data_IF_721675864020
#
_entry.id   IF_721675864020
#
_cell.length_a   1.000
_cell.length_b   1.000
_cell.length_c   1.000
_cell.angle_alpha   90.00
_cell.angle_beta   90.00
_cell.angle_gamma   90.00
#
_symmetry.space_group_name_H-M   'P 1'
#
loop_
_entity.id
_entity.type
_entity.pdbx_description
1 polymer ?
#
# COMPACT_ATOMS: atom_id res chain seq x y z
N UNK A 1 75.05 6.65 -12.37
CA UNK A 1 73.34 5.83 -11.83
C UNK A 1 72.01 6.41 -11.57
N UNK A 2 71.26 6.72 -12.50
CA UNK A 2 70.27 7.89 -11.79
C UNK A 2 68.97 7.22 -12.12
N UNK A 3 67.77 8.17 -11.67
CA UNK A 3 66.64 8.19 -11.57
C UNK A 3 65.75 7.54 -12.38
N UNK A 4 63.96 7.89 -11.99
CA UNK A 4 62.81 7.71 -12.42
C UNK A 4 62.23 6.36 -12.82
N UNK A 5 60.49 5.96 -13.05
CA UNK A 5 59.89 7.10 -12.78
C UNK A 5 58.48 6.05 -12.26
N UNK A 6 57.18 6.58 -12.18
CA UNK A 6 55.99 6.01 -12.05
C UNK A 6 55.38 5.54 -13.85
N UNK A 7 53.87 4.68 -13.09
CA UNK A 7 53.60 5.04 -14.36
C UNK A 7 51.92 5.45 -14.22
N UNK A 8 50.89 6.04 -15.38
CA UNK A 8 50.01 6.49 -15.62
C UNK A 8 49.16 5.88 -15.85
N UNK A 9 47.44 6.24 -15.58
CA UNK A 9 46.03 5.30 -15.68
C UNK A 9 46.15 5.56 -17.60
N UNK A 10 45.31 4.84 -17.81
CA UNK A 10 44.95 4.32 -18.62
C UNK A 10 43.71 4.14 -19.09
N UNK A 11 42.93 5.19 -20.09
CA UNK A 11 41.35 5.77 -20.43
C UNK A 11 41.00 4.46 -21.47
N UNK A 12 39.70 3.72 -20.70
CA UNK A 12 38.67 2.98 -22.03
C UNK A 12 37.50 3.13 -22.65
N UNK A 13 37.74 3.28 -23.63
CA UNK A 13 36.97 3.94 -24.51
C UNK A 13 35.59 3.07 -24.87
N UNK A 14 34.41 3.26 -25.27
CA UNK A 14 33.74 2.46 -25.34
C UNK A 14 33.23 2.72 -26.93
N UNK A 15 33.49 1.68 -27.71
CA UNK A 15 33.31 1.71 -29.15
C UNK A 15 31.58 1.73 -30.06
N UNK A 16 31.24 2.71 -30.74
CA UNK A 16 30.09 2.86 -31.07
C UNK A 16 30.14 2.26 -31.93
N UNK A 17 28.53 0.85 -32.68
CA UNK A 17 28.45 0.41 -33.39
C UNK A 17 27.43 0.71 -34.13
N UNK A 18 27.77 1.70 -35.47
CA UNK A 18 27.23 1.60 -36.42
C UNK A 18 27.25 0.25 -37.62
N UNK A 19 25.84 -0.05 -37.66
CA UNK A 19 25.09 -0.62 -38.56
C UNK A 19 24.77 0.03 -39.67
N UNK A 20 25.90 -0.16 -40.78
CA UNK A 20 25.97 0.26 -42.36
C UNK A 20 24.73 -0.10 -42.96
N UNK A 21 23.78 0.01 -43.28
CA UNK A 21 22.56 -0.54 -44.76
C UNK A 21 23.07 0.22 -45.88
N UNK A 22 23.47 -0.39 -46.79
CA UNK A 22 23.75 -0.22 -47.91
C UNK A 22 22.48 -1.24 -48.82
N UNK A 23 21.48 -0.38 -49.57
CA UNK A 23 20.59 -0.77 -50.69
C UNK A 23 20.76 0.42 -52.05
N UNK A 24 20.42 -0.70 -53.19
CA UNK A 24 21.16 0.63 -54.58
C UNK A 24 19.75 1.82 -54.49
N UNK A 25 20.00 2.40 -55.58
CA UNK A 25 19.59 3.15 -55.87
C UNK A 25 18.97 2.52 -57.77
N UNK A 26 18.49 2.21 -58.07
CA UNK A 26 17.91 1.96 -59.44
C UNK A 26 16.97 3.77 -59.91
N UNK A 27 17.87 4.18 -61.09
CA UNK A 27 16.66 4.89 -61.62
C UNK A 27 15.55 4.91 -62.25
N UNK A 28 14.55 5.46 -62.11
CA UNK A 28 13.46 5.39 -62.74
C UNK A 28 12.50 6.93 -62.36
N UNK A 29 12.44 7.60 -63.45
CA UNK A 29 11.67 8.80 -63.21
C UNK A 29 10.35 8.81 -63.76
N UNK A 30 9.40 9.25 -62.43
CA UNK A 30 7.97 9.01 -62.30
C UNK A 30 7.28 10.22 -61.38
N UNK A 31 6.12 10.69 -61.65
CA UNK A 31 5.49 11.73 -60.70
C UNK A 31 5.71 11.94 -59.07
N UNK A 32 5.72 12.81 -58.38
CA UNK A 32 5.76 13.19 -56.88
C UNK A 32 4.55 12.52 -56.51
N UNK A 33 4.26 11.79 -55.65
CA UNK A 33 2.78 11.87 -54.79
C UNK A 33 3.70 12.49 -53.46
N UNK A 34 3.30 13.41 -53.20
CA UNK A 34 3.34 14.02 -51.90
C UNK A 34 2.54 12.38 -51.23
N UNK A 35 2.93 11.30 -50.13
CA UNK A 35 3.02 11.06 -49.36
C UNK A 35 2.64 11.24 -48.23
N UNK A 36 2.03 11.80 -47.49
CA UNK A 36 1.67 12.25 -45.87
C UNK A 36 2.22 10.58 -45.28
N UNK A 37 3.33 10.51 -44.77
CA UNK A 37 3.63 9.99 -43.34
C UNK A 37 3.79 10.34 -42.09
N UNK A 38 2.25 9.61 -41.67
CA UNK A 38 1.96 10.04 -40.29
C UNK A 38 2.44 8.63 -39.11
N UNK A 39 3.81 9.12 -38.90
CA UNK A 39 4.63 8.47 -37.99
C UNK A 39 3.87 8.53 -36.76
N UNK A 40 3.17 7.08 -36.76
CA UNK A 40 2.30 6.56 -35.10
C UNK A 40 3.74 6.37 -34.78
N UNK A 41 4.01 7.38 -33.43
CA UNK A 41 5.23 6.89 -32.21
C UNK A 41 4.22 5.82 -31.53
N UNK A 42 4.73 4.87 -31.84
CA UNK A 42 4.43 3.89 -31.08
C UNK A 42 5.33 3.88 -29.57
N UNK A 43 5.02 4.47 -28.62
CA UNK A 43 5.78 5.08 -27.34
C UNK A 43 5.81 2.97 -27.20
N UNK A 44 6.40 1.85 -27.42
CA UNK A 44 7.36 0.69 -26.93
C UNK A 44 8.42 1.59 -25.69
N UNK A 45 7.46 2.07 -24.45
CA UNK A 45 7.90 1.23 -22.86
C UNK A 45 8.07 0.22 -23.05
N UNK A 46 9.37 -0.43 -22.58
CA UNK A 46 9.73 -1.75 -22.00
C UNK A 46 8.87 -2.06 -20.72
N UNK A 47 7.48 -2.41 -20.82
CA UNK A 47 6.90 -3.14 -20.05
C UNK A 47 7.61 -3.84 -18.78
N UNK A 48 8.70 -3.33 -18.22
CA UNK A 48 9.60 -4.43 -17.18
C UNK A 48 8.37 -4.80 -16.12
N UNK A 49 8.06 -5.96 -16.99
CA UNK A 49 7.12 -6.86 -15.43
C UNK A 49 7.65 -7.53 -14.75
N UNK A 50 7.76 -7.45 -13.76
CA UNK A 50 8.37 -8.04 -12.36
C UNK A 50 8.00 -9.15 -11.98
N UNK A 51 8.37 -10.37 -13.14
CA UNK A 51 7.61 -11.80 -13.10
C UNK A 51 8.20 -12.47 -12.21
N UNK A 52 9.05 -12.10 -11.32
CA UNK A 52 9.70 -12.70 -9.98
C UNK A 52 9.96 -11.93 -9.08
N UNK A 53 9.79 -12.09 -7.58
CA UNK A 53 9.73 -11.53 -6.39
C UNK A 53 11.10 -11.63 -5.75
N UNK A 54 11.15 -10.52 -5.52
CA UNK A 54 12.67 -10.46 -4.38
C UNK A 54 11.87 -10.65 -3.06
N UNK A 55 12.68 -11.28 -1.85
CA UNK A 55 11.65 -11.95 -0.70
C UNK A 55 12.59 -10.71 0.46
N UNK A 56 13.89 -11.05 0.30
CA UNK A 56 14.57 -10.01 1.22
C UNK A 56 14.57 -11.13 2.75
N UNK A 57 15.48 -10.69 3.53
CA UNK A 57 15.37 -11.61 4.73
C UNK A 57 14.33 -11.83 5.44
N UNK A 58 13.02 -11.06 5.43
CA UNK A 58 11.96 -11.20 6.39
C UNK A 58 11.41 -12.54 6.79
N UNK A 59 11.01 -13.22 5.62
CA UNK A 59 10.33 -14.45 5.55
C UNK A 59 11.37 -15.61 6.31
N UNK A 60 12.56 -15.79 6.11
CA UNK A 60 13.50 -16.59 6.52
C UNK A 60 14.09 -16.14 8.12
N UNK A 61 14.04 -14.89 8.39
CA UNK A 61 13.80 -14.80 9.69
C UNK A 61 12.91 -14.91 10.53
N UNK A 62 11.82 -14.88 10.14
CA UNK A 62 10.85 -15.75 10.79
C UNK A 62 10.16 -17.05 10.61
N UNK A 63 10.57 -17.23 9.83
CA UNK A 63 10.73 -19.66 9.71
C UNK A 63 11.54 -19.81 10.65
N UNK A 64 12.57 -19.21 11.01
CA UNK A 64 13.70 -19.71 11.56
C UNK A 64 13.12 -19.42 12.93
N UNK A 65 12.90 -18.62 13.66
CA UNK A 65 11.92 -18.19 14.82
C UNK A 65 10.75 -18.67 15.69
N UNK A 66 10.53 -19.34 14.37
CA UNK A 66 8.83 -20.61 14.73
C UNK A 66 9.16 -21.71 15.62
N UNK A 67 8.15 -22.15 16.38
CA UNK A 67 8.43 -23.46 16.70
C UNK A 67 8.24 -24.07 15.71
N UNK A 68 9.38 -25.85 16.63
CA UNK A 68 9.37 -27.17 15.76
C UNK A 68 7.52 -27.25 15.39
N UNK A 69 7.58 -27.87 13.82
CA UNK A 69 6.18 -28.25 13.32
C UNK A 69 6.22 -28.36 11.70
N UNK A 70 4.93 -28.88 11.83
CA UNK A 70 4.43 -29.53 10.32
C UNK A 70 4.43 -27.94 9.62
N UNK A 71 4.15 -27.23 10.04
CA UNK A 71 4.24 -25.68 9.27
C UNK A 71 5.57 -24.64 8.82
N UNK A 72 6.36 -24.75 10.13
CA UNK A 72 7.71 -24.73 9.90
C UNK A 72 8.19 -25.52 8.59
N UNK A 73 8.36 -26.69 8.91
CA UNK A 73 8.97 -27.86 8.44
C UNK A 73 8.44 -26.97 6.71
N UNK A 74 7.40 -27.34 6.63
CA UNK A 74 6.56 -26.97 4.84
C UNK A 74 7.19 -25.38 4.55
N UNK A 75 7.54 -24.33 5.28
CA UNK A 75 7.67 -22.97 4.76
C UNK A 75 9.70 -23.04 4.93
N UNK A 76 9.70 -23.97 5.67
CA UNK A 76 11.28 -24.23 5.25
C UNK A 76 11.96 -24.82 4.31
N UNK A 77 11.01 -26.22 3.82
CA UNK A 77 11.25 -26.24 2.31
C UNK A 77 10.61 -25.68 1.09
N UNK A 78 10.65 -24.30 1.34
CA UNK A 78 10.63 -23.65 0.38
C UNK A 78 11.42 -22.23 0.58
N UNK A 79 12.63 -22.45 0.88
CA UNK A 79 13.52 -21.22 1.50
C UNK A 79 13.80 -20.93 0.19
N UNK A 80 14.23 -21.82 -0.91
CA UNK A 80 14.70 -21.61 -2.21
C UNK A 80 14.05 -21.55 -3.53
N UNK A 81 12.64 -20.52 -3.02
CA UNK A 81 11.55 -20.54 -3.74
C UNK A 81 11.90 -19.84 -5.10
N UNK A 82 11.54 -19.92 -6.47
CA UNK A 82 11.44 -18.80 -7.23
C UNK A 82 10.12 -18.08 -7.08
N UNK A 83 10.04 -17.15 -5.96
CA UNK A 83 9.03 -16.42 -5.65
C UNK A 83 8.32 -15.77 -7.03
N UNK A 84 6.95 -15.85 -7.15
CA UNK A 84 6.91 -14.69 -8.13
C UNK A 84 5.44 -14.15 -7.06
N UNK A 85 5.10 -13.15 -7.84
CA UNK A 85 3.71 -12.05 -7.38
C UNK A 85 2.46 -13.08 -7.40
N UNK A 86 1.67 -12.74 -6.21
CA UNK A 86 0.41 -13.42 -5.58
C UNK A 86 -0.41 -11.85 -5.38
N UNK A 87 -2.01 -12.17 -6.16
CA UNK A 87 -3.32 -11.30 -5.61
C UNK A 87 -3.28 -11.71 -3.53
N UNK A 88 -3.48 -12.92 -3.75
CA UNK A 88 -3.04 -13.12 -2.28
C UNK A 88 -2.35 -12.08 -0.91
N UNK A 89 -1.51 -11.65 -1.61
CA UNK A 89 -0.47 -10.61 -0.96
C UNK A 89 -0.84 -8.93 -1.84
N UNK A 90 -1.29 -8.32 -0.81
CA UNK A 90 -1.81 -6.92 -0.72
C UNK A 90 -1.08 -6.14 -0.10
N UNK A 91 -0.67 -5.48 -0.86
CA UNK A 91 1.05 -4.25 -0.50
C UNK A 91 -0.07 -2.95 0.35
N UNK A 92 -0.05 -2.74 1.40
CA UNK A 92 -0.62 -2.28 2.37
C UNK A 92 0.09 -0.95 2.34
N UNK A 93 0.07 0.32 1.64
CA UNK A 93 0.32 1.71 1.70
C UNK A 93 1.75 1.83 0.48
N UNK A 94 1.78 0.91 0.14
CA UNK A 94 2.72 0.16 -1.35
C UNK A 94 3.43 -0.94 -0.56
N UNK A 95 3.29 -1.04 0.62
CA UNK A 95 3.63 -2.37 0.87
C UNK A 95 5.01 -3.11 1.31
N UNK A 96 5.74 -1.73 1.60
CA UNK A 96 7.03 -2.05 1.97
C UNK A 96 7.21 -0.87 3.29
N UNK A 97 6.11 -0.53 3.83
CA UNK A 97 6.61 0.50 5.18
C UNK A 97 7.26 0.57 6.07
N UNK A 98 7.72 -0.93 6.40
CA UNK A 98 8.76 -1.00 7.42
C UNK A 98 10.13 -0.50 6.78
N UNK A 99 10.45 0.12 5.77
CA UNK A 99 11.71 0.65 5.52
C UNK A 99 11.37 2.28 4.36
N UNK A 100 10.16 1.77 3.96
CA UNK A 100 10.18 3.31 3.09
C UNK A 100 8.61 3.82 3.39
N UNK A 101 8.51 4.91 3.17
CA UNK A 101 7.66 6.28 3.43
C UNK A 101 6.71 5.66 3.01
N UNK A 102 5.21 5.65 3.31
CA UNK A 102 3.79 4.56 3.13
C UNK A 102 3.75 6.10 2.42
N UNK A 103 2.53 5.45 0.85
CA UNK A 103 1.54 6.06 -0.14
C UNK A 103 3.17 6.81 -0.83
N UNK A 104 3.79 6.15 -0.78
CA UNK A 104 4.91 7.22 -2.24
C UNK A 104 5.70 6.21 -2.97
N UNK A 105 6.05 6.70 -3.91
CA UNK A 105 6.22 5.98 -5.39
C UNK A 105 7.13 4.43 -4.90
N UNK A 106 8.38 5.13 -3.69
CA UNK A 106 9.61 3.76 -3.36
C UNK A 106 9.06 3.05 -2.56
N UNK A 107 8.09 3.32 -1.79
CA UNK A 107 6.79 1.77 -1.54
C UNK A 107 6.42 1.40 -2.09
N UNK A 108 5.55 1.36 -3.57
CA UNK A 108 4.95 0.66 -4.01
C UNK A 108 5.93 0.11 -5.43
N UNK A 109 6.86 0.55 -5.51
CA UNK A 109 7.74 -0.02 -6.32
C UNK A 109 8.78 -1.25 -5.79
N UNK A 110 8.74 -0.70 -4.04
CA UNK A 110 8.93 -1.94 -3.24
C UNK A 110 8.41 -3.15 -2.91
N UNK A 111 7.32 -2.74 -2.67
CA UNK A 111 6.19 -3.88 -2.04
C UNK A 111 5.92 -4.82 -3.88
N UNK A 112 6.24 -3.88 -5.28
CA UNK A 112 5.57 -5.03 -6.45
C UNK A 112 6.80 -5.51 -6.21
N UNK A 113 8.08 -4.73 -6.01
CA UNK A 113 9.37 -6.04 -6.28
C UNK A 113 9.40 -7.50 -5.05
N UNK A 114 8.44 -7.18 -3.67
CA UNK A 114 8.57 -8.33 -2.79
C UNK A 114 7.32 -8.90 -3.32
N UNK A 115 6.57 -8.95 -4.72
CA UNK A 115 5.18 -9.73 -5.30
C UNK A 115 4.32 -9.23 -4.63
N UNK A 116 3.97 -8.10 -3.97
CA UNK A 116 2.59 -7.88 -4.36
C UNK A 116 1.64 -8.18 -5.42
N UNK A 117 0.76 -8.66 -5.66
CA UNK A 117 -0.16 -8.52 -6.19
C UNK A 117 -0.85 -7.49 -6.72
N UNK A 118 -1.30 -7.34 -5.41
CA UNK A 118 -2.10 -5.92 -5.58
C UNK A 118 -1.69 -5.05 -4.56
N UNK A 119 -2.04 -3.21 -5.38
CA UNK A 119 -1.49 -2.61 -4.53
C UNK A 119 -2.28 -1.48 -3.96
N UNK A 120 -2.13 -0.51 -3.11
CA UNK A 120 -2.79 -0.18 -2.14
C UNK A 120 -2.55 1.04 -2.75
N UNK A 121 -3.87 2.41 -2.90
CA UNK A 121 -4.00 3.86 -2.58
C UNK A 121 -4.40 4.22 -1.13
N UNK A 122 -4.90 4.93 -0.43
CA UNK A 122 -5.37 5.50 0.54
C UNK A 122 -5.72 6.69 -0.35
N UNK A 123 -6.95 7.11 -0.91
CA UNK A 123 -7.09 8.62 -1.71
C UNK A 123 -7.83 9.48 -0.71
N UNK A 124 -7.22 10.80 -0.76
CA UNK A 124 -7.49 11.97 -0.28
C UNK A 124 -8.19 12.81 -1.19
N UNK A 125 -8.16 14.17 -0.83
CA UNK A 125 -8.17 15.22 -2.35
C UNK A 125 -7.20 17.00 -1.59
N UNK A 126 -6.85 17.38 -2.63
CA UNK A 126 -6.19 18.82 -2.56
C UNK A 126 -7.51 19.43 -2.15
N UNK A 127 -7.02 20.67 -2.41
CA UNK A 127 -7.88 21.90 -2.20
C UNK A 127 -8.47 22.17 -3.70
N UNK A 128 -7.45 22.10 -4.76
CA UNK A 128 -8.16 22.04 -6.09
C UNK A 128 -8.58 20.88 -6.65
N UNK A 129 -9.15 19.78 -5.30
CA UNK A 129 -10.20 18.39 -6.06
C UNK A 129 -9.22 17.31 -6.41
N UNK A 130 -7.87 17.51 -6.53
CA UNK A 130 -7.19 16.62 -7.43
C UNK A 130 -6.91 15.11 -6.67
N UNK A 131 -7.27 14.03 -7.17
CA UNK A 131 -6.76 13.03 -5.96
C UNK A 131 -5.39 12.60 -5.43
N UNK A 132 -4.92 12.38 -4.45
CA UNK A 132 -3.67 12.27 -3.92
C UNK A 132 -3.41 10.75 -2.78
N UNK A 133 -2.63 10.19 -2.99
CA UNK A 133 -2.60 9.09 -2.30
C UNK A 133 -1.94 9.73 -0.90
N UNK A 134 -2.81 9.24 0.54
CA UNK A 134 -2.10 9.49 1.27
C UNK A 134 -3.19 8.52 2.51
N UNK A 135 -2.96 8.29 3.33
CA UNK A 135 -3.43 7.53 4.80
C UNK A 135 -4.97 8.58 5.27
N UNK A 136 -4.88 9.68 5.34
CA UNK A 136 -5.82 10.20 6.08
C UNK A 136 -5.68 11.54 4.80
N UNK A 137 -6.44 12.75 5.46
CA UNK A 137 -7.00 14.04 4.89
C UNK A 137 -5.88 14.96 5.62
N UNK A 138 -5.44 14.64 6.50
CA UNK A 138 -4.75 15.23 7.50
C UNK A 138 -3.64 15.01 8.02
N UNK A 139 -2.75 14.04 7.61
CA UNK A 139 -1.54 13.58 7.89
C UNK A 139 -0.19 13.82 7.38
N UNK A 140 -0.14 15.25 6.72
CA UNK A 140 1.12 15.76 5.81
C UNK A 140 1.80 16.05 7.06
N UNK A 141 1.58 16.53 8.13
CA UNK A 141 2.66 17.01 9.41
C UNK A 141 3.72 16.29 10.03
N UNK A 142 2.94 14.66 9.91
CA UNK A 142 3.57 13.24 10.74
C UNK A 142 4.45 12.45 9.42
N UNK A 143 4.21 12.68 8.11
CA UNK A 143 4.47 12.03 7.11
C UNK A 143 5.37 13.00 5.67
N UNK A 144 5.33 13.63 6.01
CA UNK A 144 6.26 15.00 4.48
C UNK A 144 6.75 15.96 6.25
N UNK A 145 7.82 16.29 4.56
CA UNK A 145 8.09 17.76 5.16
C UNK A 145 7.74 19.05 5.68
N UNK A 146 6.24 18.92 4.87
CA UNK A 146 5.70 20.16 5.08
C UNK A 146 5.85 21.14 5.70
N UNK A 147 5.72 20.84 6.94
CA UNK A 147 5.90 21.40 8.51
C UNK A 147 7.02 22.40 8.54
N UNK A 148 8.20 21.85 7.79
CA UNK A 148 9.39 22.82 7.42
C UNK A 148 9.65 23.00 5.97
N UNK A 149 8.49 24.10 5.61
CA UNK A 149 8.54 24.73 4.09
C UNK A 149 7.69 25.89 4.44
N UNK A 150 7.75 27.01 3.07
CA UNK A 150 6.80 27.58 3.10
C UNK A 150 5.63 27.73 3.68
N UNK A 151 4.60 26.39 2.87
CA UNK A 151 3.81 25.77 2.92
C UNK A 151 3.06 25.39 4.22
N UNK A 152 4.02 25.32 5.18
CA UNK A 152 3.90 25.22 6.68
C UNK A 152 2.83 26.17 7.60
N UNK A 153 2.85 27.71 6.34
CA UNK A 153 2.06 28.57 6.49
C UNK A 153 0.23 28.58 6.63
N UNK A 154 0.16 27.52 5.67
CA UNK A 154 -1.25 26.80 5.32
C UNK A 154 -1.64 25.80 5.97
N UNK A 155 -1.31 25.33 6.77
CA UNK A 155 -1.75 24.20 7.26
C UNK A 155 -3.17 24.79 8.22
N UNK A 156 -4.16 23.96 8.25
CA UNK A 156 -5.22 23.96 8.98
C UNK A 156 -4.52 24.32 10.59
N UNK A 157 -3.55 23.68 11.45
CA UNK A 157 -2.93 24.52 12.35
C UNK A 157 -1.50 24.44 11.91
N UNK A 158 -1.38 25.41 12.14
CA UNK A 158 0.42 25.84 11.77
C UNK A 158 1.22 25.03 13.12
N UNK A 159 2.62 24.73 12.39
CA UNK A 159 3.50 24.12 14.13
C UNK A 159 3.50 25.22 14.71
N UNK A 160 3.03 24.33 16.49
CA UNK A 160 3.44 25.29 16.97
C UNK A 160 4.50 24.10 18.20
N UNK A 161 5.43 25.03 19.02
CA UNK A 161 6.43 24.23 19.34
C UNK A 161 6.13 23.67 20.86
N UNK A 162 6.75 22.90 20.90
CA UNK A 162 6.73 22.20 22.82
C UNK A 162 6.81 23.55 23.44
N UNK A 163 6.23 23.86 24.49
CA UNK A 163 6.37 24.32 25.59
C UNK A 163 5.00 24.63 27.09
N UNK A 164 5.79 24.86 28.30
CA UNK A 164 5.31 24.57 28.95
C UNK A 164 4.71 23.33 29.62
N UNK A 165 5.60 21.54 29.11
CA UNK A 165 4.76 20.63 29.54
C UNK A 165 3.70 20.55 28.05
N UNK A 166 2.65 21.45 27.50
CA UNK A 166 2.52 21.17 26.06
C UNK A 166 3.11 20.19 25.37
N UNK A 167 2.98 19.14 24.49
CA UNK A 167 3.58 18.80 23.44
C UNK A 167 3.29 19.88 22.39
N UNK A 168 4.74 19.81 21.12
CA UNK A 168 4.81 20.27 19.94
C UNK A 168 3.51 20.07 19.03
N UNK A 169 2.64 20.40 18.36
CA UNK A 169 1.68 20.22 17.57
C UNK A 169 1.60 20.89 16.22
N UNK A 170 1.04 20.25 15.45
CA UNK A 170 0.78 20.69 14.01
C UNK A 170 -0.51 20.16 13.11
N UNK A 171 -1.32 20.30 12.44
CA UNK A 171 -2.51 19.85 11.34
C UNK A 171 -2.29 20.14 10.39
N UNK A 172 -1.77 19.10 9.08
CA UNK A 172 -1.56 19.97 7.27
C UNK A 172 -1.81 19.10 6.85
N UNK A 173 -3.07 19.31 5.90
CA UNK A 173 -4.19 18.63 5.55
C UNK A 173 -4.21 18.91 3.72
N UNK A 174 -4.31 17.40 3.00
CA UNK A 174 -4.54 17.96 1.71
C UNK A 174 -4.86 19.32 0.88
N UNK A 175 -5.86 19.53 1.63
CA UNK A 175 -7.19 20.32 1.15
C UNK A 175 -6.65 21.67 1.97
N UNK A 176 -5.63 21.68 2.69
CA UNK A 176 -4.76 23.23 2.96
C UNK A 176 -4.00 23.71 1.37
N UNK A 177 -3.78 22.66 0.46
CA UNK A 177 -2.34 22.83 -0.65
C UNK A 177 -3.39 22.38 -1.81
N UNK A 178 -2.64 23.02 -2.96
CA UNK A 178 -3.06 22.18 -4.36
C UNK A 178 -2.39 21.13 -5.13
N UNK A 179 -2.55 20.41 -5.82
CA UNK A 179 -2.04 19.54 -6.08
C UNK A 179 -0.20 19.53 -6.61
N UNK A 180 0.06 21.09 -7.28
CA UNK A 180 1.28 21.53 -7.62
C UNK A 180 2.23 21.71 -6.16
N UNK A 181 1.46 21.93 -5.33
CA UNK A 181 2.41 22.36 -4.08
C UNK A 181 2.54 20.72 -3.31
N UNK A 182 1.42 19.91 -3.22
CA UNK A 182 1.57 18.37 -3.16
C UNK A 182 2.89 17.96 -3.04
N UNK A 183 2.82 18.32 -4.53
CA UNK A 183 3.82 17.24 -5.36
C UNK A 183 5.26 18.05 -5.33
N UNK A 184 5.57 19.36 -4.28
CA UNK A 184 6.97 19.69 -4.05
C UNK A 184 7.10 18.95 -2.63
N UNK A 185 6.67 18.38 -2.00
CA UNK A 185 6.70 17.62 -0.82
C UNK A 185 7.76 16.21 -0.83
N UNK A 186 8.33 16.07 0.29
CA UNK A 186 9.06 14.99 0.25
C UNK A 186 8.53 14.08 0.99
N UNK A 187 8.31 12.83 0.95
CA UNK A 187 7.36 11.83 1.99
C UNK A 187 8.65 11.53 3.01
N UNK A 188 8.38 11.03 4.34
CA UNK A 188 8.97 10.54 5.22
C UNK A 188 8.56 9.05 5.95
N UNK A 189 8.90 9.02 6.76
CA UNK A 189 8.18 7.48 7.78
C UNK A 189 7.82 8.66 8.86
N UNK A 190 6.58 7.95 9.15
CA UNK A 190 5.12 8.68 9.56
C UNK A 190 6.05 8.66 11.60
N UNK A 191 5.93 9.60 11.84
CA UNK A 191 5.96 9.94 12.88
C UNK A 191 6.44 11.60 13.53
N UNK A 192 6.65 12.16 14.72
CA UNK A 192 6.97 13.73 14.87
C UNK A 192 7.75 13.19 16.41
N UNK A 193 8.44 14.18 16.32
CA UNK A 193 8.86 14.66 17.47
C UNK A 193 7.85 15.33 18.88
N UNK A 194 7.25 14.90 19.61
CA UNK A 194 6.87 15.66 20.54
C UNK A 194 7.29 16.73 21.50
N UNK A 195 8.27 16.82 21.28
CA UNK A 195 9.20 17.95 22.26
C UNK A 195 9.95 18.86 21.50
N UNK A 196 9.49 19.01 19.75
CA UNK A 196 10.25 19.53 19.10
C UNK A 196 10.18 20.97 19.28
N UNK A 197 10.76 22.05 19.47
CA UNK A 197 10.79 23.54 19.35
C UNK A 197 11.04 24.21 18.14
N UNK A 198 11.87 23.47 17.02
CA UNK A 198 11.21 23.29 15.69
C UNK A 198 10.76 23.05 14.86
N UNK A 199 10.19 23.62 13.69
CA UNK A 199 9.84 22.65 12.73
C UNK A 199 10.71 21.63 11.95
N UNK A 200 11.95 21.97 11.57
CA UNK A 200 13.01 21.08 11.16
C UNK A 200 13.00 19.67 12.71
N UNK A 201 12.91 19.65 13.71
CA UNK A 201 13.06 18.78 14.77
C UNK A 201 11.67 18.31 15.02
N UNK A 202 10.57 18.99 14.67
CA UNK A 202 9.26 18.26 14.59
C UNK A 202 8.62 16.83 13.88
N UNK A 203 9.99 16.65 12.28
CA UNK A 203 9.94 16.13 11.74
C UNK A 203 10.32 14.62 11.74
N UNK A 204 11.24 14.45 12.79
CA UNK A 204 11.76 13.02 12.84
C UNK A 204 10.49 12.45 14.10
N UNK A 205 11.39 11.32 15.13
CA UNK A 205 9.76 10.60 15.88
C UNK A 205 9.56 9.39 14.90
N UNK A 206 10.16 8.83 13.98
CA UNK A 206 9.96 7.27 13.36
C UNK A 206 10.10 6.43 14.74
N UNK A 207 9.02 5.55 14.60
CA UNK A 207 9.09 4.27 15.55
C UNK A 207 10.70 3.85 15.35
N UNK A 208 11.68 2.98 16.65
CA UNK A 208 12.99 2.10 16.00
C UNK A 208 12.99 1.05 15.21
N UNK A 209 11.59 0.07 15.14
CA UNK A 209 11.19 -0.78 14.18
C UNK A 209 11.20 -0.56 12.95
N UNK A 210 10.87 0.76 12.30
CA UNK A 210 11.36 1.57 11.42
C UNK A 210 12.44 1.87 10.88
N UNK A 211 13.06 1.85 9.50
CA UNK A 211 14.19 2.74 9.34
C UNK A 211 13.80 4.25 8.71
N UNK A 212 14.35 5.14 8.63
CA UNK A 212 14.86 6.03 7.76
C UNK A 212 16.32 6.02 6.60
N UNK A 213 16.37 4.66 6.74
CA UNK A 213 17.53 4.40 5.71
C UNK A 213 16.95 4.83 4.05
N UNK A 214 15.95 4.29 3.94
CA UNK A 214 15.44 5.00 2.70
C UNK A 214 14.65 6.18 2.53
N UNK A 215 14.14 6.87 3.46
CA UNK A 215 13.44 7.73 3.34
C UNK A 215 14.15 9.10 3.89
N UNK A 216 14.71 9.27 2.43
CA UNK A 216 15.10 10.53 2.20
C UNK A 216 14.69 11.65 1.86
N UNK A 217 13.62 11.57 0.62
CA UNK A 217 12.53 12.22 -0.06
C UNK A 217 11.95 11.19 -0.68
N UNK A 218 10.60 10.50 0.03
CA UNK A 218 9.40 9.80 -0.65
C UNK A 218 8.89 10.40 -1.93
N UNK A 219 8.62 9.96 -2.92
CA UNK A 219 7.77 10.63 -3.94
C UNK A 219 6.44 10.95 -4.13
N UNK A 220 5.72 11.30 -3.22
CA UNK A 220 4.32 11.73 -3.15
C UNK A 220 3.53 11.46 -4.35
N UNK A 221 2.47 10.86 -4.80
CA UNK A 221 1.62 10.60 -5.31
C UNK A 221 0.41 11.15 -5.71
N UNK A 222 -0.21 11.41 -6.70
CA UNK A 222 -1.12 11.75 -6.95
C UNK A 222 -1.90 10.12 -7.29
N UNK A 223 -3.14 9.80 -7.65
CA UNK A 223 -4.11 8.65 -7.80
C UNK A 223 -3.90 8.54 -9.29
N UNK A 224 -3.97 9.11 -10.10
CA UNK A 224 -3.23 9.14 -11.31
C UNK A 224 -1.80 9.05 -11.77
N UNK A 225 -1.08 9.29 -10.74
CA UNK A 225 0.29 8.47 -11.10
C UNK A 225 0.15 7.61 -10.43
N UNK A 226 0.10 7.10 -9.64
CA UNK A 226 -0.28 5.83 -9.06
C UNK A 226 -0.74 4.43 -9.91
N UNK A 227 -1.93 4.94 -10.33
CA UNK A 227 -2.85 3.93 -11.41
C UNK A 227 -1.48 3.78 -12.82
N UNK A 228 -0.66 4.67 -13.34
CA UNK A 228 0.55 4.79 -14.16
C UNK A 228 1.01 3.76 -13.56
N UNK A 229 2.02 3.58 -12.82
CA UNK A 229 2.65 2.91 -11.91
C UNK A 229 2.61 1.54 -11.47
N UNK A 230 1.29 1.49 -10.71
CA UNK A 230 1.02 -0.01 -10.85
C UNK A 230 0.55 -0.78 -12.12
N UNK A 231 -0.29 0.34 -13.16
CA UNK A 231 -0.21 -0.56 -14.32
C UNK A 231 0.80 -1.29 -15.18
N UNK A 232 2.05 -0.40 -14.93
CA UNK A 232 3.45 -0.33 -15.63
C UNK A 232 3.70 -1.51 -15.47
N UNK A 233 3.49 -1.95 -13.94
CA UNK A 233 4.10 -3.47 -13.62
C UNK A 233 3.02 -4.57 -13.69
N UNK A 234 1.87 -4.27 -14.48
CA UNK A 234 0.36 -5.51 -14.53
C UNK A 234 0.17 -5.95 -12.85
N UNK A 235 0.06 -5.06 -12.17
CA UNK A 235 -0.65 -5.31 -10.91
C UNK A 235 -2.15 -4.43 -10.67
N UNK A 236 -2.40 -5.14 -10.18
CA UNK A 236 -4.33 -4.91 -9.82
C UNK A 236 -3.73 -4.03 -8.69
N UNK A 237 -4.97 -3.39 -8.48
CA UNK A 237 -5.52 -2.15 -7.50
C UNK A 237 -6.23 -2.19 -6.63
N UNK A 238 -5.45 -1.57 -5.11
CA UNK A 238 -6.97 -1.27 -4.41
C UNK A 238 -7.16 0.07 -3.73
N UNK A 239 -8.42 0.72 -3.97
CA UNK A 239 -8.10 2.10 -3.70
C UNK A 239 -9.39 2.43 -2.60
N UNK A 240 -8.97 2.67 -1.27
CA UNK A 240 -9.32 3.22 -0.22
C UNK A 240 -10.12 4.62 -0.38
N UNK A 241 -11.33 4.80 -0.18
CA UNK A 241 -12.08 6.33 -0.04
C UNK A 241 -11.97 6.92 1.47
N UNK A 242 -11.25 7.75 1.67
CA UNK A 242 -10.72 8.07 3.07
C UNK A 242 -11.82 9.07 3.09
N UNK A 243 -12.55 9.28 4.68
CA UNK A 243 -13.31 9.45 4.98
C UNK A 243 -12.61 11.72 5.08
N UNK A 244 -13.06 12.52 4.46
CA UNK A 244 -12.95 13.76 4.67
C UNK A 244 -12.91 14.53 5.81
N UNK A 245 -11.73 15.30 6.23
CA UNK A 245 -11.74 16.07 7.37
C UNK A 245 -12.38 17.50 7.49
N UNK A 246 -13.01 17.49 6.10
CA UNK A 246 -13.91 18.75 6.18
C UNK A 246 -14.78 18.63 5.80
N UNK A 247 -15.74 19.93 6.01
CA UNK A 247 -17.17 19.91 6.02
C UNK A 247 -17.18 19.87 4.38
N UNK A 248 -18.45 18.53 4.09
CA UNK A 248 -19.02 18.01 2.86
C UNK A 248 -20.09 18.99 2.90
N UNK A 249 -20.71 19.31 1.34
CA UNK A 249 -19.80 19.50 0.21
C UNK A 249 -18.60 20.58 0.40
N UNK A 250 -17.45 20.06 0.37
CA UNK A 250 -16.46 20.85 -0.15
C UNK A 250 -16.30 22.04 -0.89
N UNK A 251 -16.04 23.47 -0.72
CA UNK A 251 -16.62 24.22 -1.48
C UNK A 251 -17.46 24.54 -1.95
N UNK A 252 -18.47 24.25 -1.60
CA UNK A 252 -19.91 24.31 -1.78
C UNK A 252 -20.69 23.17 -2.32
N UNK A 253 -20.14 22.36 -3.47
CA UNK A 253 -20.69 21.86 -4.54
C UNK A 253 -20.19 20.21 -4.71
N UNK A 254 -18.69 20.03 -3.79
CA UNK A 254 -18.13 18.71 -4.09
C UNK A 254 -18.48 17.62 -2.94
N UNK A 255 -19.20 17.17 -3.13
CA UNK A 255 -20.18 16.18 -2.13
C UNK A 255 -18.96 14.84 -1.99
N UNK A 256 -19.54 14.03 -1.23
CA UNK A 256 -18.76 12.67 -0.82
C UNK A 256 -19.22 11.83 -2.00
N UNK A 257 -20.59 11.59 -2.66
CA UNK A 257 -20.35 11.08 -4.01
C UNK A 257 -19.87 11.51 -4.93
N UNK A 258 -19.68 12.58 -5.03
CA UNK A 258 -19.10 13.40 -6.17
C UNK A 258 -17.35 12.84 -5.75
N UNK A 259 -16.60 12.70 -5.16
CA UNK A 259 -15.34 12.35 -4.26
C UNK A 259 -15.95 10.80 -4.88
N UNK A 260 -16.42 9.62 -4.54
CA UNK A 260 -16.57 8.64 -4.69
C UNK A 260 -16.65 8.39 -6.00
N UNK A 261 -17.44 9.33 -6.89
CA UNK A 261 -17.55 8.92 -8.33
C UNK A 261 -15.70 9.04 -9.50
N UNK A 262 -15.61 10.28 -8.38
CA UNK A 262 -14.06 10.86 -9.04
C UNK A 262 -13.27 9.41 -9.43
N UNK A 263 -12.83 8.54 -7.80
CA UNK A 263 -12.41 8.05 -8.22
C UNK A 263 -12.29 6.72 -9.54
N UNK A 264 -13.45 6.40 -9.80
CA UNK A 264 -14.38 5.89 -10.66
C UNK A 264 -13.66 5.91 -12.40
N UNK A 265 -13.91 7.63 -12.39
CA UNK A 265 -13.60 8.31 -13.50
C UNK A 265 -11.97 8.12 -13.48
N UNK A 266 -11.53 8.58 -12.51
CA UNK A 266 -9.57 8.17 -12.91
C UNK A 266 -9.51 6.84 -13.29
N UNK A 267 -10.04 6.01 -12.87
CA UNK A 267 -9.69 4.72 -13.26
C UNK A 267 -10.51 4.22 -15.19
N UNK A 268 -11.34 4.91 -15.01
CA UNK A 268 -12.28 5.20 -16.88
C UNK A 268 -11.22 5.73 -17.55
N UNK A 269 -10.66 6.73 -17.07
CA UNK A 269 -9.65 7.82 -17.83
C UNK A 269 -8.57 7.04 -18.11
N UNK A 270 -7.85 6.17 -17.15
CA UNK A 270 -6.59 5.25 -17.26
C UNK A 270 -7.14 3.99 -18.11
N UNK A 271 -8.15 3.99 -18.23
CA UNK A 271 -8.43 2.44 -19.18
C UNK A 271 -7.82 1.01 -18.21
N UNK A 272 -8.47 0.64 -16.77
CA UNK A 272 -8.17 0.24 -16.08
C UNK A 272 -9.32 -0.99 -16.18
N UNK A 273 -9.76 -2.46 -16.55
CA UNK A 273 -10.25 -3.05 -16.55
C UNK A 273 -11.09 -2.86 -14.82
N UNK A 274 -12.23 -2.93 -14.59
CA UNK A 274 -12.87 -3.35 -13.49
C UNK A 274 -12.52 -4.46 -12.90
N UNK A 275 -12.13 -5.03 -13.55
CA UNK A 275 -12.43 -6.57 -12.75
C UNK A 275 -10.56 -6.48 -11.66
N UNK A 276 -9.68 -5.88 -12.45
CA UNK A 276 -8.47 -5.94 -11.72
C UNK A 276 -8.78 -4.76 -10.56
N UNK A 277 -9.68 -3.78 -9.81
CA UNK A 277 -9.83 -3.18 -8.92
C UNK A 277 -10.86 -3.53 -7.83
N UNK A 278 -10.15 -3.06 -6.98
CA UNK A 278 -10.82 -3.26 -5.65
C UNK A 278 -11.20 -2.06 -4.80
N UNK A 279 -12.17 -1.43 -4.91
CA UNK A 279 -12.65 -0.21 -4.38
C UNK A 279 -12.96 -0.43 -2.89
N UNK A 280 -12.19 0.43 -1.92
CA UNK A 280 -12.50 -0.06 -0.91
C UNK A 280 -12.99 0.94 0.38
N UNK A 281 -13.97 1.15 1.28
CA UNK A 281 -14.17 2.06 2.09
C UNK A 281 -15.10 1.42 3.79
N UNK A 282 -13.92 2.58 4.63
CA UNK A 282 -14.91 2.15 5.95
C UNK A 282 -16.48 2.43 6.06
N UNK A 283 -16.86 2.88 4.97
CA UNK A 283 -18.16 3.76 5.04
C UNK A 283 -18.83 2.82 4.56
N UNK A 284 -20.37 2.25 4.90
CA UNK A 284 -21.17 1.40 4.05
C UNK A 284 -21.76 2.20 2.96
N UNK A 285 -21.74 3.58 2.92
CA UNK A 285 -22.98 4.76 2.47
C UNK A 285 -21.78 4.84 0.79
N UNK A 286 -20.38 4.45 1.01
CA UNK A 286 -19.79 4.84 -0.04
C UNK A 286 -19.60 3.56 -1.06
N UNK A 287 -19.95 1.67 -0.24
CA UNK A 287 -19.66 1.02 -1.24
C UNK A 287 -21.28 0.67 -1.87
N UNK A 288 -22.42 1.31 -0.79
CA UNK A 288 -23.69 1.18 -1.23
C UNK A 288 -23.66 1.96 -2.59
N UNK A 289 -22.77 3.22 -3.00
CA UNK A 289 -23.42 3.83 -3.74
C UNK A 289 -22.72 3.00 -5.05
N UNK A 290 -21.10 2.88 -5.00
CA UNK A 290 -20.50 2.03 -6.29
C UNK A 290 -21.40 1.42 -6.26
N UNK A 291 -21.93 0.36 -5.30
CA UNK A 291 -22.77 -1.01 -6.25
C UNK A 291 -24.03 -0.86 -7.00
N UNK A 292 -24.41 0.72 -6.85
CA UNK A 292 -25.79 1.27 -7.33
C UNK A 292 -25.26 1.82 -8.48
N UNK A 293 -24.29 2.62 -8.66
CA UNK A 293 -23.90 4.13 -9.55
C UNK A 293 -22.59 3.29 -10.61
N UNK A 294 -22.48 2.34 -10.19
CA UNK A 294 -21.17 1.66 -11.11
C UNK A 294 -21.13 -0.05 -10.81
N UNK A 295 -21.81 -1.06 -10.93
CA UNK A 295 -21.83 -2.26 -11.09
C UNK A 295 -20.71 -2.72 -11.15
N UNK A 296 -19.82 -2.16 -12.38
CA UNK A 296 -18.70 -3.22 -12.74
C UNK A 296 -17.80 -3.39 -11.62
N UNK A 297 -16.65 -1.89 -10.97
CA UNK A 297 -16.62 -1.85 -9.71
C UNK A 297 -17.35 -2.27 -8.69
N UNK A 298 -18.24 -1.76 -8.18
CA UNK A 298 -18.91 -1.74 -7.24
C UNK A 298 -19.40 -3.29 -7.17
N UNK A 299 -19.31 -4.80 -7.55
CA UNK A 299 -19.46 -6.09 -7.88
C UNK A 299 -18.01 -6.57 -6.86
N UNK A 300 -16.55 -5.67 -7.03
CA UNK A 300 -15.48 -6.36 -5.95
C UNK A 300 -15.04 -5.01 -5.07
N UNK A 301 -16.09 -4.20 -4.80
CA UNK A 301 -16.15 -3.28 -3.60
C UNK A 301 -16.35 -3.67 -2.29
N UNK A 302 -14.97 -3.33 -1.14
CA UNK A 302 -14.87 -4.08 -0.46
C UNK A 302 -14.84 -3.17 1.10
N UNK A 303 -16.34 -3.74 2.05
CA UNK A 303 -16.14 -2.92 2.82
C UNK A 303 -15.41 -3.29 3.68
N UNK A 304 -14.53 -2.04 4.15
CA UNK A 304 -13.87 -2.13 5.76
C UNK A 304 -15.04 -2.34 6.86
N UNK A 305 -14.49 -2.75 7.63
CA UNK A 305 -15.17 -3.31 8.67
C UNK A 305 -14.77 -3.05 10.03
N UNK A 306 -14.97 -2.00 10.95
CA UNK A 306 -13.99 -1.28 12.54
C UNK A 306 -15.32 -1.35 13.16
N UNK A 307 -16.72 -2.32 13.10
CA UNK A 307 -17.53 -1.94 13.71
C UNK A 307 -18.16 -2.38 15.06
N UNK A 308 -16.89 -3.01 15.59
CA UNK A 308 -16.31 -3.97 16.20
C UNK A 308 -15.48 -3.57 17.42
N UNK A 309 -14.70 -2.27 16.76
CA UNK A 309 -13.72 -1.90 17.92
C UNK A 309 -13.85 -0.99 19.37
N UNK A 310 -15.36 -0.42 19.39
CA UNK A 310 -15.76 0.09 20.33
C UNK A 310 -16.12 -1.05 21.52
N UNK A 311 -15.56 -0.86 22.88
CA UNK A 311 -15.83 -2.23 23.79
C UNK A 311 -17.08 -2.43 23.21
N UNK A 312 -17.53 -3.96 23.68
CA UNK A 312 -18.87 -4.24 23.75
C UNK A 312 -19.66 -4.11 22.29
N UNK A 313 -19.23 -3.70 20.91
CA UNK A 313 -19.17 -3.61 20.05
C UNK A 313 -19.44 -4.71 18.83
N UNK A 314 -18.35 -5.69 19.21
CA UNK A 314 -18.18 -6.89 18.19
C UNK A 314 -19.20 -7.97 18.04
N UNK A 315 -20.26 -8.32 18.86
CA UNK A 315 -21.66 -8.57 18.47
C UNK A 315 -22.11 -8.48 17.52
N UNK A 316 -22.61 -6.93 17.65
CA UNK A 316 -22.77 -6.30 16.86
C UNK A 316 -22.27 -6.14 15.20
N UNK A 317 -21.50 -6.42 15.45
CA UNK A 317 -20.75 -6.02 13.72
C UNK A 317 -20.35 -7.57 13.30
N UNK A 318 -20.75 -8.49 14.14
CA UNK A 318 -20.89 -10.19 13.63
C UNK A 318 -22.60 -10.19 12.94
N UNK A 319 -23.44 -9.99 13.57
CA UNK A 319 -24.85 -9.42 13.15
C UNK A 319 -25.06 -8.25 12.26
N UNK A 320 -24.03 -7.26 12.02
CA UNK A 320 -24.59 -6.52 10.58
C UNK A 320 -23.75 -7.26 9.28
N UNK A 321 -23.07 -8.00 9.23
CA UNK A 321 -22.38 -9.22 8.41
C UNK A 321 -24.23 -8.97 7.64
N UNK A 322 -25.27 -9.82 8.24
CA UNK A 322 -26.46 -10.56 7.20
C UNK A 322 -26.77 -9.38 6.19
N UNK A 323 -26.78 -7.70 6.94
CA UNK A 323 -27.16 -6.54 6.42
C UNK A 323 -26.10 -6.42 5.35
N UNK A 324 -25.49 -6.71 5.07
CA UNK A 324 -24.55 -6.08 4.26
C UNK A 324 -24.38 -6.76 2.93
N UNK A 325 -24.52 -8.15 3.59
CA UNK A 325 -24.84 -9.24 2.60
C UNK A 325 -26.00 -9.11 1.46
N UNK A 326 -27.15 -8.99 2.73
CA UNK A 326 -28.56 -8.37 1.87
C UNK A 326 -28.08 -7.30 1.15
N UNK A 327 -27.73 -6.40 1.65
CA UNK A 327 -27.44 -5.14 0.82
C UNK A 327 -26.27 -5.15 -0.81
N UNK A 328 -25.89 -6.25 -0.82
CA UNK A 328 -25.42 -6.77 -2.35
C UNK A 328 -23.74 -6.30 -1.84
N UNK A 329 -22.96 -6.26 -0.83
CA UNK A 329 -21.68 -6.48 -0.55
C UNK A 329 -21.27 -8.09 -0.67
N UNK A 330 -20.53 -8.28 -1.51
CA UNK A 330 -19.36 -9.30 -1.78
C UNK A 330 -18.52 -9.74 -0.82
N UNK A 331 -17.35 -8.44 -0.38
CA UNK A 331 -16.25 -8.61 0.69
C UNK A 331 -16.49 -7.59 1.37
N UNK A 332 -15.85 -8.17 2.55
CA UNK A 332 -15.64 -7.16 3.84
C UNK A 332 -14.23 -7.56 4.53
N UNK A 333 -13.47 -6.38 4.48
CA UNK A 333 -12.43 -6.78 4.88
C UNK A 333 -12.06 -5.71 6.61
N UNK A 334 -12.06 -6.94 7.87
CA UNK A 334 -12.29 -6.12 8.77
C UNK A 334 -10.39 -6.58 9.29
N UNK A 335 -10.23 -6.30 10.44
CA UNK A 335 -8.75 -6.05 11.36
C UNK A 335 -8.64 -7.82 11.12
N UNK A 336 -7.30 -8.07 11.59
CA UNK A 336 -6.72 -9.47 11.91
C UNK A 336 -7.59 -9.97 13.01
N UNK A 337 -7.57 -9.14 14.52
CA UNK A 337 -8.17 -9.51 15.56
C UNK A 337 -9.42 -9.73 15.34
N UNK A 338 -10.33 -9.54 14.30
CA UNK A 338 -11.35 -9.57 14.14
C UNK A 338 -11.88 -11.53 13.68
N UNK A 339 -10.74 -12.00 13.04
CA UNK A 339 -10.83 -13.30 12.39
C UNK A 339 -10.31 -14.15 13.19
N UNK A 340 -9.37 -13.84 14.29
CA UNK A 340 -8.53 -15.15 14.72
C UNK A 340 -9.49 -14.72 16.30
N UNK A 341 -8.73 -15.88 17.03
CA UNK A 341 -8.82 -16.04 18.54
C UNK A 341 -8.66 -16.60 19.37
N UNK A 342 -7.79 -17.12 20.37
CA UNK A 342 -7.17 -18.00 21.48
C UNK A 342 -8.69 -19.05 21.12
N UNK A 343 -7.98 -20.31 21.02
CA UNK A 343 -8.61 -21.48 21.78
C UNK A 343 -8.20 -21.90 23.18
N UNK A 344 -8.26 -23.34 23.36
CA UNK A 344 -8.21 -23.88 24.96
C UNK A 344 -7.06 -23.77 25.61
N UNK A 345 -5.95 -24.01 23.94
CA UNK A 345 -4.55 -24.55 24.24
C UNK A 345 -3.96 -23.20 23.84
N UNK A 346 -4.05 -21.77 23.66
CA UNK A 346 -3.30 -21.13 22.87
C UNK A 346 -3.10 -21.28 21.85
N UNK A 347 -3.93 -21.97 20.90
CA UNK A 347 -3.92 -22.13 19.28
C UNK A 347 -4.93 -20.66 18.75
N UNK A 348 -4.25 -20.64 17.91
CA UNK A 348 -5.24 -19.41 16.78
C UNK A 348 -6.00 -20.27 15.89
N UNK A 349 -7.52 -19.58 16.38
CA UNK A 349 -8.54 -20.85 15.98
C UNK A 349 -9.84 -19.03 14.96
N UNK A 350 -10.04 -19.82 14.34
CA UNK A 350 -11.43 -18.58 13.54
C UNK A 350 -12.05 -17.99 14.26
N UNK A 351 -12.45 -16.87 14.15
CA UNK A 351 -13.54 -16.02 15.57
C UNK A 351 -14.73 -16.46 15.18
N UNK A 352 -15.93 -15.75 15.56
CA UNK A 352 -17.76 -15.72 15.21
C UNK A 352 -17.65 -14.67 14.06
N UNK A 353 -16.31 -14.05 13.94
CA UNK A 353 -17.06 -13.02 12.87
C UNK A 353 -16.45 -13.92 11.53
N UNK A 354 -15.26 -14.38 12.04
CA UNK A 354 -14.86 -15.11 10.73
C UNK A 354 -15.68 -16.40 9.98
N UNK A 355 -16.10 -17.01 11.10
CA UNK A 355 -17.23 -18.21 10.36
C UNK A 355 -18.27 -18.11 10.07
N UNK A 356 -18.75 -16.74 10.48
CA UNK A 356 -20.13 -16.00 10.20
C UNK A 356 -20.05 -15.42 8.82
N UNK A 357 -19.23 -15.02 9.22
CA UNK A 357 -19.14 -14.58 7.16
C UNK A 357 -18.81 -15.32 6.26
N UNK A 358 -18.32 -16.66 6.35
CA UNK A 358 -18.53 -17.60 5.69
C UNK A 358 -19.28 -18.38 5.23
N UNK A 359 -20.14 -18.80 6.43
CA UNK A 359 -21.44 -18.76 6.55
C UNK A 359 -21.96 -18.05 5.57
N UNK A 360 -22.37 -17.35 5.63
CA UNK A 360 -23.36 -16.24 4.35
C UNK A 360 -22.76 -16.16 3.02
N UNK A 361 -21.17 -16.48 3.07
CA UNK A 361 -20.74 -16.67 1.22
C UNK A 361 -20.05 -15.03 1.15
N UNK A 362 -19.83 -14.35 2.16
CA UNK A 362 -18.78 -13.18 2.11
C UNK A 362 -16.99 -13.67 1.83
N UNK A 363 -16.64 -13.07 0.66
CA UNK A 363 -15.36 -12.92 0.87
C UNK A 363 -14.96 -12.18 1.97
N UNK A 364 -13.38 -12.80 2.32
CA UNK A 364 -12.70 -12.00 3.29
C UNK A 364 -11.38 -11.30 2.88
N UNK A 365 -11.44 -10.16 2.93
CA UNK A 365 -9.65 -9.42 2.90
C UNK A 365 -9.57 -9.20 4.47
N UNK A 366 -8.38 -8.95 4.77
CA UNK A 366 -8.53 -8.40 5.97
C UNK A 366 -6.77 -7.49 6.14
N UNK A 367 -6.15 -6.55 7.35
CA UNK A 367 -5.75 -6.01 7.52
C UNK A 367 -5.25 -5.63 9.22
N UNK A 368 -3.83 -4.93 9.14
CA UNK A 368 -2.97 -5.16 8.37
C UNK A 368 -1.98 -5.80 9.24
N UNK A 369 -1.24 -6.71 8.52
CA UNK A 369 -0.33 -7.57 8.88
C UNK A 369 1.24 -6.65 8.60
N UNK A 370 1.99 -6.48 9.72
CA UNK A 370 3.30 -5.61 10.13
C UNK A 370 3.35 -4.31 9.98
N UNK A 371 2.02 -3.84 10.56
CA UNK A 371 1.70 -2.39 10.47
C UNK A 371 2.02 -2.01 12.26
N UNK A 372 2.53 -3.00 12.84
CA UNK A 372 3.24 -2.54 14.20
C UNK A 372 4.50 -3.42 14.56
N UNK A 373 5.22 -2.68 15.39
CA UNK A 373 6.09 -3.77 15.64
C UNK A 373 6.93 -4.54 15.95
N UNK A 374 8.24 -5.55 16.27
CA UNK A 374 7.84 -7.30 16.42
C UNK A 374 6.95 -7.77 17.07
N UNK A 375 6.51 -8.64 16.56
CA UNK A 375 4.90 -9.32 16.71
C UNK A 375 5.12 -9.81 18.26
N UNK A 376 5.93 -10.36 19.01
CA UNK A 376 6.10 -10.93 20.33
C UNK A 376 5.94 -9.75 21.49
N UNK A 377 6.81 -8.26 20.89
CA UNK A 377 5.96 -7.14 22.06
C UNK A 377 4.83 -6.50 21.47
N UNK A 378 4.48 -6.08 20.28
CA UNK A 378 3.56 -5.67 20.16
C UNK A 378 1.73 -6.26 20.74
N UNK A 379 2.12 -8.23 20.43
CA UNK A 379 1.20 -8.37 21.14
C UNK A 379 1.75 -8.35 23.41
N UNK A 380 2.43 -8.33 23.51
CA UNK A 380 3.00 -8.15 24.98
C UNK A 380 2.33 -6.74 25.55
N UNK A 381 2.61 -5.75 24.55
CA UNK A 381 2.16 -4.12 24.78
C UNK A 381 0.93 -4.19 24.52
N UNK A 382 -0.29 -5.24 24.48
CA UNK A 382 -1.64 -5.17 24.02
C UNK A 382 -1.80 -4.37 22.88
N UNK A 383 -0.90 -4.09 21.70
CA UNK A 383 -0.78 -3.96 20.45
C UNK A 383 -2.80 -3.87 19.90
N UNK A 384 -3.26 -3.27 19.08
CA UNK A 384 -4.53 -3.52 18.19
C UNK A 384 -5.04 -4.43 17.66
N UNK A 385 -3.92 -4.68 16.69
CA UNK A 385 -3.88 -5.79 15.54
C UNK A 385 -3.42 -6.85 16.11
N UNK A 386 -3.39 -7.18 17.24
CA UNK A 386 -3.00 -8.58 17.89
C UNK A 386 -3.46 -9.01 19.33
N UNK A 387 -4.49 -8.28 19.63
CA UNK A 387 -5.21 -8.27 20.97
C UNK A 387 -5.83 -9.47 20.99
N UNK A 388 -6.65 -9.58 20.38
CA UNK A 388 -7.43 -11.44 20.65
C UNK A 388 -6.59 -12.68 20.26
N UNK A 389 -5.16 -12.79 20.17
CA UNK A 389 -4.14 -14.06 20.26
C UNK A 389 -2.95 -13.51 21.12
N UNK A 390 -3.19 -12.26 21.66
CA UNK A 390 -1.60 -12.07 22.37
C UNK A 390 -1.36 -13.00 23.74
N UNK A 391 -2.13 -13.16 24.05
CA UNK A 391 -1.66 -14.73 25.29
C UNK A 391 -0.96 -15.82 24.32
N UNK A 392 -1.56 -16.03 23.72
CA UNK A 392 -0.56 -17.31 22.63
C UNK A 392 0.11 -16.79 21.21
N UNK A 393 0.65 -15.91 21.43
CA UNK A 393 1.82 -15.36 21.07
C UNK A 393 2.92 -14.66 21.60
N UNK A 394 4.13 -15.55 21.23
CA UNK A 394 5.21 -15.58 22.02
C UNK A 394 6.38 -15.29 21.46
N UNK A 395 6.75 -15.88 19.85
CA UNK A 395 7.54 -15.11 19.31
C UNK A 395 7.50 -14.55 18.06
N UNK A 396 8.10 -13.81 17.15
CA UNK A 396 8.16 -13.04 16.17
C UNK A 396 7.34 -13.89 14.63
N UNK A 397 8.28 -15.46 14.80
CA UNK A 397 7.51 -16.78 13.61
C UNK A 397 6.28 -16.94 13.95
N UNK A 398 5.55 -16.43 15.14
CA UNK A 398 3.92 -16.42 15.35
C UNK A 398 3.32 -15.87 14.06
N UNK A 399 3.28 -15.26 13.24
CA UNK A 399 3.31 -14.79 12.05
C UNK A 399 2.84 -15.43 11.22
N UNK A 400 3.70 -16.23 10.85
CA UNK A 400 3.11 -17.07 10.08
C UNK A 400 2.43 -18.33 10.85
N UNK A 401 1.52 -18.82 12.00
CA UNK A 401 0.73 -18.79 12.27
C UNK A 401 -0.26 -18.50 12.31
N UNK A 402 -0.32 -17.10 12.66
CA UNK A 402 -1.65 -16.33 12.18
C UNK A 402 -1.82 -16.21 10.62
N UNK A 403 -0.94 -16.43 9.50
CA UNK A 403 -1.33 -16.00 8.16
C UNK A 403 -1.63 -17.41 7.91
N UNK A 404 -1.58 -18.48 8.06
CA UNK A 404 -1.88 -20.06 7.86
C UNK A 404 -3.15 -20.11 8.41
N UNK A 405 -3.36 -19.52 9.84
CA UNK A 405 -4.92 -19.93 10.11
C UNK A 405 -6.16 -18.71 9.35
N UNK A 406 -5.69 -17.56 8.89
CA UNK A 406 -5.92 -16.66 8.21
C UNK A 406 -6.25 -17.44 6.75
N UNK A 407 -5.34 -18.22 5.75
CA UNK A 407 -5.36 -18.62 4.86
C UNK A 407 -6.13 -20.11 4.86
N UNK A 408 -5.78 -21.05 5.54
CA UNK A 408 -6.55 -22.37 5.68
C UNK A 408 -7.79 -22.50 6.30
N UNK A 409 -8.22 -21.75 7.57
CA UNK A 409 -9.25 -22.21 8.26
C UNK A 409 -10.39 -21.22 8.03
N UNK A 410 -9.70 -19.59 7.92
CA UNK A 410 -10.67 -18.43 8.10
C UNK A 410 -11.01 -18.50 6.08
N UNK A 411 -9.86 -19.24 5.65
CA UNK A 411 -9.95 -18.36 4.41
C UNK A 411 -10.23 -17.14 3.31
N UNK A 412 -9.36 -16.27 3.71
CA UNK A 412 -8.88 -15.24 3.27
C UNK A 412 -8.82 -15.20 1.73
N UNK A 413 -9.03 -14.32 1.09
CA UNK A 413 -9.16 -13.97 -0.71
C UNK A 413 -7.15 -13.33 -0.71
N UNK A 414 -7.22 -12.69 0.51
CA UNK A 414 -5.65 -11.59 0.85
C UNK A 414 -5.53 -10.64 2.12
N UNK A 415 -4.24 -11.09 2.20
CA UNK A 415 -4.06 -10.02 3.26
C UNK A 415 -3.09 -9.08 2.90
N UNK A 416 -3.32 -7.61 3.52
CA UNK A 416 -2.53 -6.30 3.95
C UNK A 416 -1.89 -5.86 4.56
N UNK A 417 -0.47 -6.40 3.83
CA UNK A 417 0.81 -5.81 4.80
C UNK A 417 1.47 -4.72 4.54
N UNK A 418 2.66 -4.63 5.73
CA UNK A 418 3.47 -3.39 5.49
C UNK A 418 4.50 -4.08 4.78
N UNK A 419 4.88 -5.14 4.82
CA UNK A 419 5.86 -5.94 4.19
C UNK A 419 5.34 -7.29 3.35
N UNK A 420 5.36 -7.10 2.04
CA UNK A 420 4.46 -7.68 0.97
C UNK A 420 5.00 -9.27 0.92
N UNK A 421 6.50 -9.02 1.19
CA UNK A 421 7.49 -10.57 1.19
C UNK A 421 6.97 -11.56 2.01
N UNK A 422 6.57 -11.11 3.37
CA UNK A 422 6.28 -12.29 4.52
C UNK A 422 4.75 -12.69 3.67
N UNK A 423 3.65 -12.29 3.06
CA UNK A 423 2.35 -12.60 2.57
C UNK A 423 2.75 -13.24 1.11
N UNK A 424 3.63 -13.04 0.74
CA UNK A 424 4.07 -13.30 -1.13
C UNK A 424 4.88 -14.64 -0.62
N UNK A 425 5.80 -14.75 0.31
CA UNK A 425 6.48 -16.06 0.41
C UNK A 425 5.21 -17.26 0.80
N UNK A 426 4.49 -16.59 1.91
CA UNK A 426 3.31 -17.65 2.28
C UNK A 426 2.47 -18.27 1.11
N UNK A 427 2.32 -17.70 0.10
CA UNK A 427 1.30 -17.87 -0.72
C UNK A 427 2.49 -18.55 -2.05
N UNK A 428 3.67 -18.18 -1.87
CA UNK A 428 4.28 -19.21 -3.22
C UNK A 428 4.46 -20.49 -2.81
N UNK A 429 4.58 -20.73 -0.98
CA UNK A 429 4.97 -22.01 -0.35
C UNK A 429 3.80 -22.91 -0.62
N UNK A 430 2.11 -21.98 -0.21
CA UNK A 430 1.21 -23.52 -0.73
C UNK A 430 0.36 -22.72 -2.25
N UNK A 431 1.15 -22.39 -3.32
CA UNK A 431 0.38 -22.30 -4.36
C UNK A 431 -0.24 -21.10 -4.66
N UNK A 432 -0.74 -20.03 -4.02
CA UNK A 432 -1.80 -18.94 -3.88
C UNK A 432 -1.17 -17.92 -5.12
N UNK A 433 -2.19 -17.81 -6.30
CA UNK A 433 -1.62 -16.86 -6.74
C UNK A 433 -3.03 -16.26 -7.92
#
# INVERSE_FOLDING_TARGET
MPRASIPSFMWMGWSLLLSSSYFHASTSKGPRRTMRMSYVFCKVTPNHHFRNAELGPRPHYLVTDMDEGWLKSRLAACSDVEARPSRFSIGHRGGACLQFPEETRESVEAGTRMGAGILECDVAFTSDRELVCRHDQCDLHTTTNIVATELGSKCTTPFTPASDGAPASAKCCTSDITLAEFKSLCGKMDGFNVSATTPEDFLHGTPSWRTDLYATCGTVLSHKEFLQLVDSHGRDFTTELKQPRVTMPFDGDYTQEKYAQQVIEEYRAARIDPSRVWLQSFSFADVAYWLHADPAFGRQAVLLDQSGDLPGSFPAAVANLSFYKDAGVQIVAPPLSYLVALGKDGEYVPSTYATTARKLGLKILTWSLERSGPLAQAAASGDYYYSTIANGTHKDGDMYRLVDVLARQVGVQGIFSDWSATVTYYANCFKMF
#
